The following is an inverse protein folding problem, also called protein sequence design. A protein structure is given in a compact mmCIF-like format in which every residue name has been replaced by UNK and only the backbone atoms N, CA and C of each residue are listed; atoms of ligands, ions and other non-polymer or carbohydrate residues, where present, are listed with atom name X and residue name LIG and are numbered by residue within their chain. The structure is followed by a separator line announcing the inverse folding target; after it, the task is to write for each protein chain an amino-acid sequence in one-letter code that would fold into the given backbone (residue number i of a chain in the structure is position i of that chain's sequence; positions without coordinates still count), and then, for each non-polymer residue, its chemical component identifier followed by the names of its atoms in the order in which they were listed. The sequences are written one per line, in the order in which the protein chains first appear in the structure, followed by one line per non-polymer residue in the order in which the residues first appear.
data_IF_182063849137
#
_entry.id   IF_182063849137
#
_cell.length_a   1.000
_cell.length_b   1.000
_cell.length_c   1.000
_cell.angle_alpha   90.00
_cell.angle_beta   90.00
_cell.angle_gamma   90.00
#
_symmetry.space_group_name_H-M   'P 1'
#
loop_
_entity.id
_entity.type
_entity.pdbx_description
1 polymer ?
#
# COMPACT_ATOMS: atom_id res chain seq x y z
N UNK A 1 23.06 44.11 -22.94
CA UNK A 1 22.50 43.55 -21.77
C UNK A 1 22.92 42.12 -22.62
N UNK A 2 23.57 41.69 -21.82
CA UNK A 2 24.03 39.79 -21.99
C UNK A 2 22.46 39.05 -21.83
N UNK A 3 22.18 38.60 -23.07
CA UNK A 3 20.77 37.74 -22.53
C UNK A 3 21.48 36.44 -23.02
N UNK A 4 21.81 35.53 -20.93
CA UNK A 4 22.20 34.54 -21.03
C UNK A 4 21.52 33.60 -21.40
N UNK A 5 21.69 32.15 -21.32
CA UNK A 5 21.01 31.32 -21.36
C UNK A 5 19.58 31.31 -20.84
N UNK A 6 17.97 30.93 -21.18
CA UNK A 6 16.80 31.00 -20.39
C UNK A 6 16.84 30.06 -19.42
N UNK A 7 16.43 30.41 -18.38
CA UNK A 7 16.36 29.87 -16.92
C UNK A 7 15.62 28.17 -17.80
N UNK A 8 16.18 27.09 -17.08
CA UNK A 8 15.58 26.06 -17.22
C UNK A 8 13.86 25.86 -16.12
N UNK A 9 13.07 25.07 -16.56
CA UNK A 9 12.17 25.09 -15.42
C UNK A 9 12.66 23.95 -14.88
N UNK A 10 11.76 24.21 -13.43
CA UNK A 10 12.24 23.83 -12.09
C UNK A 10 11.67 22.85 -12.30
N UNK A 11 11.20 22.34 -12.77
CA UNK A 11 10.34 20.40 -13.04
C UNK A 11 11.29 19.90 -13.96
N UNK A 12 12.13 20.36 -15.04
CA UNK A 12 12.86 20.03 -15.83
C UNK A 12 14.31 20.15 -15.48
N UNK A 13 14.96 20.65 -14.32
CA UNK A 13 15.84 21.26 -13.68
C UNK A 13 16.44 19.50 -13.01
N UNK A 14 17.68 19.56 -13.14
CA UNK A 14 18.82 18.35 -12.65
C UNK A 14 18.66 18.63 -11.05
N UNK A 15 19.03 17.55 -10.13
CA UNK A 15 18.63 17.26 -8.91
C UNK A 15 19.34 18.58 -8.33
N UNK A 16 21.12 18.19 -8.64
CA UNK A 16 21.94 19.81 -7.90
C UNK A 16 20.94 21.03 -8.04
N UNK A 17 20.49 21.33 -9.18
CA UNK A 17 20.31 22.50 -9.96
C UNK A 17 19.14 22.55 -8.81
N UNK A 18 18.02 21.95 -8.55
CA UNK A 18 16.58 21.95 -7.90
C UNK A 18 16.99 22.21 -6.16
N UNK A 19 17.89 21.25 -5.68
CA UNK A 19 18.64 21.38 -4.39
C UNK A 19 19.55 23.21 -4.21
N UNK A 20 20.28 23.64 -5.56
CA UNK A 20 20.49 24.80 -5.13
C UNK A 20 19.75 25.79 -5.45
N UNK A 21 18.23 25.90 -6.20
CA UNK A 21 17.53 26.88 -6.11
C UNK A 21 16.80 26.75 -4.62
N UNK A 22 16.58 26.00 -3.91
CA UNK A 22 15.77 25.92 -2.92
C UNK A 22 16.42 25.75 -1.63
N UNK A 23 18.09 26.57 -1.70
CA UNK A 23 18.73 26.17 -0.84
C UNK A 23 18.46 27.58 0.15
N UNK A 24 17.81 28.63 -0.82
CA UNK A 24 17.55 30.29 -0.17
C UNK A 24 16.52 29.56 0.55
N UNK A 25 15.24 29.16 0.62
CA UNK A 25 14.02 28.49 0.91
C UNK A 25 14.54 27.80 2.22
N UNK A 26 15.08 26.74 2.00
CA UNK A 26 15.71 25.95 3.14
C UNK A 26 16.21 26.35 4.11
N UNK A 27 17.14 27.87 4.14
CA UNK A 27 17.63 28.30 5.37
C UNK A 27 17.29 29.53 5.83
N UNK A 28 15.76 30.17 5.52
CA UNK A 28 15.28 31.08 5.83
C UNK A 28 14.22 30.86 6.37
N UNK A 29 13.19 30.00 6.07
CA UNK A 29 12.17 29.12 6.89
C UNK A 29 11.97 28.18 7.08
N UNK A 30 11.84 27.96 8.54
CA UNK A 30 11.86 27.05 9.29
C UNK A 30 10.98 25.67 8.81
N UNK A 31 11.35 24.71 9.26
CA UNK A 31 11.25 23.22 8.99
C UNK A 31 9.61 23.43 9.20
N UNK A 32 9.22 23.57 9.83
CA UNK A 32 7.56 23.62 10.29
C UNK A 32 6.77 24.19 9.46
N UNK A 33 7.48 24.94 9.33
CA UNK A 33 6.16 26.32 7.98
C UNK A 33 6.56 25.67 6.81
N UNK A 34 7.94 25.40 6.07
CA UNK A 34 7.57 24.54 5.03
C UNK A 34 7.01 22.70 4.76
N UNK A 35 7.02 22.20 6.02
CA UNK A 35 6.41 20.83 6.29
C UNK A 35 4.74 21.09 5.88
N UNK A 36 4.39 22.48 7.07
CA UNK A 36 2.88 22.56 6.18
C UNK A 36 2.51 23.21 5.35
N UNK A 37 3.44 24.14 4.57
CA UNK A 37 3.42 24.59 3.38
C UNK A 37 3.15 23.64 2.33
N UNK A 38 4.03 22.20 2.56
CA UNK A 38 3.96 20.79 1.38
C UNK A 38 2.62 20.10 1.85
N UNK A 39 2.05 20.19 2.96
CA UNK A 39 0.46 19.95 3.39
C UNK A 39 -0.19 20.54 2.46
N UNK A 40 -0.20 21.60 2.82
CA UNK A 40 -1.58 22.64 1.81
C UNK A 40 -1.51 22.28 0.34
N UNK A 41 -0.39 22.12 0.05
CA UNK A 41 0.06 22.36 -1.34
C UNK A 41 -0.59 21.03 -2.04
N UNK A 42 -0.51 19.44 -0.96
CA UNK A 42 -0.84 18.38 -1.29
C UNK A 42 -2.48 18.37 -1.32
N UNK A 43 -2.86 19.20 -0.76
CA UNK A 43 -4.16 19.43 -0.40
C UNK A 43 -5.20 20.14 -1.24
N UNK A 44 -4.40 21.17 -1.54
CA UNK A 44 -5.13 22.30 -2.95
C UNK A 44 -4.62 21.18 -4.60
N UNK A 45 -3.86 20.80 -4.44
CA UNK A 45 -3.54 19.44 -5.51
C UNK A 45 -4.42 18.20 -5.83
N UNK A 46 -5.41 18.25 -4.99
CA UNK A 46 -6.08 16.99 -4.10
C UNK A 46 -5.48 15.56 -4.23
N UNK A 47 -4.70 15.95 -4.00
CA UNK A 47 -3.26 14.53 -3.42
C UNK A 47 -4.05 14.45 -2.12
N UNK A 48 -4.91 13.58 -1.56
CA UNK A 48 -5.42 13.65 -0.21
C UNK A 48 -4.23 12.30 0.36
N UNK A 49 -4.25 11.41 0.06
CA UNK A 49 -3.06 9.94 0.46
C UNK A 49 -1.92 10.41 0.64
N UNK A 50 -1.16 11.76 -0.68
CA UNK A 50 0.48 12.26 0.04
C UNK A 50 0.35 13.14 1.05
N UNK A 51 -0.65 14.05 1.25
CA UNK A 51 -1.13 14.60 2.07
C UNK A 51 -1.65 13.98 3.53
N UNK A 52 -2.15 13.00 3.74
CA UNK A 52 -2.02 12.31 5.01
C UNK A 52 -0.48 11.31 5.31
N UNK A 53 0.29 11.07 4.28
CA UNK A 53 1.42 10.57 4.57
C UNK A 53 2.03 10.89 4.96
N UNK A 54 1.67 12.56 5.02
CA UNK A 54 3.20 13.55 5.24
C UNK A 54 2.85 14.15 6.70
N UNK A 55 1.57 14.33 6.85
CA UNK A 55 1.01 14.45 8.10
C UNK A 55 1.26 13.58 9.21
N UNK A 56 1.10 12.01 8.81
CA UNK A 56 1.75 11.04 10.05
C UNK A 56 2.56 10.70 9.82
N UNK A 57 3.71 11.06 9.30
CA UNK A 57 5.84 10.76 9.15
C UNK A 57 6.07 12.29 10.18
N UNK A 58 4.97 13.55 9.61
CA UNK A 58 5.34 14.90 10.80
C UNK A 58 4.47 14.83 12.24
N UNK A 59 3.79 13.67 12.68
CA UNK A 59 3.08 13.88 13.56
C UNK A 59 3.89 12.78 14.43
N UNK A 60 4.45 11.78 13.99
CA UNK A 60 4.33 10.11 14.43
C UNK A 60 5.92 9.80 13.93
N UNK A 61 6.82 10.69 14.17
CA UNK A 61 8.46 10.46 13.69
C UNK A 61 8.99 9.09 14.08
N UNK A 62 8.74 8.08 15.24
CA UNK A 62 9.19 7.17 15.77
C UNK A 62 8.40 6.33 15.11
N UNK A 63 7.20 6.49 15.00
CA UNK A 63 6.42 5.11 14.53
C UNK A 63 6.81 5.31 12.65
N UNK A 64 7.14 6.31 12.27
CA UNK A 64 7.39 6.34 10.77
C UNK A 64 8.47 5.74 10.33
N UNK A 65 10.10 5.99 11.82
CA UNK A 65 11.38 4.99 11.19
C UNK A 65 10.73 3.75 11.80
N UNK A 66 10.24 3.41 12.59
CA UNK A 66 9.79 1.56 12.72
C UNK A 66 9.49 1.21 11.67
N UNK A 67 7.98 1.79 10.98
CA UNK A 67 7.68 1.54 9.53
C UNK A 67 8.85 1.49 8.29
N UNK A 68 9.73 2.02 8.17
CA UNK A 68 10.75 2.15 7.54
C UNK A 68 11.95 1.20 7.89
N UNK A 69 12.16 0.70 8.78
CA UNK A 69 13.08 -0.54 9.66
C UNK A 69 12.76 -2.01 8.98
N UNK A 70 11.40 -1.79 9.30
CA UNK A 70 10.64 -3.13 9.08
C UNK A 70 10.58 -3.30 7.32
N UNK A 71 10.05 -2.18 6.70
CA UNK A 71 10.51 -2.03 5.39
C UNK A 71 11.79 -2.64 4.62
N UNK A 72 12.67 -2.28 5.17
CA UNK A 72 14.10 -2.15 4.53
C UNK A 72 14.31 -3.91 5.19
N UNK A 73 14.20 -4.43 6.18
CA UNK A 73 14.39 -5.64 7.03
C UNK A 73 13.13 -6.34 5.79
N UNK A 74 12.23 -6.08 5.67
CA UNK A 74 11.23 -7.05 4.76
C UNK A 74 12.38 -7.54 2.59
N UNK A 75 12.89 -6.13 2.63
CA UNK A 75 13.07 -6.60 1.32
C UNK A 75 14.58 -6.75 1.36
N UNK A 76 15.79 -7.29 2.51
CA UNK A 76 16.49 -7.69 2.60
C UNK A 76 16.37 -9.60 2.12
N UNK A 77 15.40 -9.34 3.01
CA UNK A 77 14.71 -11.16 3.08
C UNK A 77 14.12 -11.99 2.14
N UNK A 78 13.49 -10.85 1.64
CA UNK A 78 12.91 -11.23 -0.01
C UNK A 78 14.31 -11.34 -1.27
N UNK A 79 14.94 -10.53 -0.95
CA UNK A 79 16.27 -10.35 -1.57
C UNK A 79 17.11 -11.77 -1.45
N UNK A 80 17.17 -11.88 -0.38
CA UNK A 80 17.78 -13.31 0.31
C UNK A 80 17.26 -14.72 -0.28
N UNK A 81 16.20 -14.73 0.03
CA UNK A 81 14.69 -15.70 -0.43
C UNK A 81 15.03 -15.91 -2.36
N UNK A 82 14.87 -14.85 -2.98
CA UNK A 82 14.76 -14.74 -4.26
C UNK A 82 16.14 -15.37 -5.01
N UNK A 83 17.09 -14.96 -4.22
CA UNK A 83 18.72 -15.67 -4.86
C UNK A 83 19.10 -16.71 -4.67
N UNK A 84 18.58 -17.50 -3.69
CA UNK A 84 18.25 -18.88 -3.28
C UNK A 84 17.63 -19.78 -3.96
N UNK A 85 16.12 -18.99 -4.44
CA UNK A 85 15.19 -19.74 -5.47
C UNK A 85 15.28 -19.19 -6.89
N UNK A 86 15.25 -19.57 -7.84
CA UNK A 86 15.17 -19.10 -9.13
C UNK A 86 13.91 -18.84 -9.27
N UNK A 87 12.92 -18.22 -10.31
CA UNK A 87 11.66 -17.64 -10.62
C UNK A 87 10.85 -18.55 -10.73
N UNK A 88 10.41 -19.80 -10.35
CA UNK A 88 9.36 -20.32 -10.53
C UNK A 88 9.14 -21.47 -9.46
N UNK A 89 7.59 -21.17 -8.86
CA UNK A 89 6.79 -21.82 -8.23
C UNK A 89 6.28 -20.61 -7.08
N UNK A 90 5.19 -19.51 -7.90
CA UNK A 90 4.02 -18.79 -7.12
C UNK A 90 2.65 -19.57 -6.97
N UNK A 91 2.91 -21.18 -7.38
CA UNK A 91 2.08 -21.73 -6.96
C UNK A 91 1.56 -22.67 -5.67
N UNK A 92 1.22 -22.91 -4.79
CA UNK A 92 0.65 -23.35 -4.09
C UNK A 92 0.75 -23.86 -3.06
N UNK A 93 1.36 -23.53 -1.96
CA UNK A 93 1.97 -23.48 -0.35
C UNK A 93 2.08 -22.65 0.32
N UNK A 94 0.40 -22.38 0.52
CA UNK A 94 0.09 -21.51 1.91
C UNK A 94 -1.07 -22.37 2.81
N UNK A 95 -0.96 -23.68 2.66
CA UNK A 95 -2.39 -23.89 3.35
C UNK A 95 -1.57 -25.46 4.67
N UNK A 96 -0.33 -25.40 4.54
CA UNK A 96 0.61 -26.31 5.55
C UNK A 96 1.89 -25.48 6.47
N UNK A 97 1.35 -24.74 7.36
CA UNK A 97 2.63 -25.13 8.39
C UNK A 97 2.21 -24.46 9.78
N UNK A 98 1.45 -25.21 10.59
CA UNK A 98 1.54 -24.81 11.85
C UNK A 98 2.87 -25.05 12.12
N UNK A 99 3.49 -24.47 13.34
CA UNK A 99 4.76 -24.50 14.02
C UNK A 99 5.63 -23.81 12.91
N UNK A 100 6.19 -22.63 13.46
CA UNK A 100 7.35 -21.52 14.01
C UNK A 100 6.97 -20.63 13.41
N UNK A 101 7.21 -19.33 13.92
CA UNK A 101 6.93 -17.96 14.47
C UNK A 101 6.09 -17.07 14.68
N UNK A 102 5.42 -17.46 16.21
CA UNK A 102 4.31 -16.81 16.33
C UNK A 102 5.22 -15.84 17.86
N UNK A 103 5.84 -14.78 17.18
CA UNK A 103 6.01 -13.49 17.67
C UNK A 103 5.75 -12.30 16.90
N UNK A 104 6.31 -12.16 15.61
CA UNK A 104 6.42 -10.93 15.21
C UNK A 104 5.44 -10.53 14.11
N UNK A 105 4.39 -11.01 14.11
CA UNK A 105 3.06 -11.00 12.79
C UNK A 105 1.67 -9.98 13.68
N UNK A 106 2.00 -10.05 15.36
CA UNK A 106 0.73 -10.00 16.09
C UNK A 106 -0.35 -8.20 15.87
N UNK A 107 1.30 -7.69 14.94
CA UNK A 107 0.88 -5.97 15.14
C UNK A 107 0.18 -5.90 13.52
N UNK A 108 0.25 -6.68 12.81
CA UNK A 108 -0.49 -6.57 11.82
C UNK A 108 -1.94 -6.99 10.83
N UNK A 109 -2.73 -7.52 11.80
CA UNK A 109 -3.60 -8.32 12.24
C UNK A 109 -4.72 -7.50 12.52
N UNK A 110 -5.01 -6.72 12.63
CA UNK A 110 -6.31 -5.83 13.03
C UNK A 110 -6.78 -5.10 11.45
N UNK A 111 -6.17 -5.18 10.43
CA UNK A 111 -6.82 -5.13 8.99
C UNK A 111 -7.97 -6.02 8.28
N UNK A 112 -6.89 -7.02 8.18
CA UNK A 112 -7.14 -8.44 7.35
C UNK A 112 -8.70 -8.68 7.97
N UNK A 113 -9.24 -9.28 9.68
CA UNK A 113 -9.46 -9.29 10.00
C UNK A 113 -10.72 -8.60 9.89
N UNK A 114 -10.53 -7.12 9.65
CA UNK A 114 -11.66 -6.52 9.74
C UNK A 114 -12.65 -6.13 8.62
N UNK A 115 -12.03 -6.40 7.08
CA UNK A 115 -11.78 -6.24 5.93
C UNK A 115 -12.70 -7.61 5.51
N UNK A 116 -12.44 -9.10 6.14
CA UNK A 116 -12.90 -9.75 5.99
C UNK A 116 -14.42 -9.78 6.85
N UNK A 117 -14.47 -9.11 8.03
CA UNK A 117 -15.34 -9.28 8.59
C UNK A 117 -16.73 -8.20 7.77
N UNK A 118 -16.03 -7.09 7.28
CA UNK A 118 -17.26 -5.66 6.39
C UNK A 118 -16.95 -6.55 5.29
N UNK A 119 -16.51 -7.55 4.58
CA UNK A 119 -17.32 -8.18 3.53
C UNK A 119 -18.26 -9.28 3.46
N UNK A 120 -18.25 -9.97 4.73
CA UNK A 120 -19.36 -10.93 5.35
C UNK A 120 -20.65 -10.06 5.65
N UNK A 121 -20.16 -8.59 6.35
CA UNK A 121 -21.73 -7.72 6.26
C UNK A 121 -22.03 -7.05 5.22
N UNK A 122 -21.59 -6.50 3.56
CA UNK A 122 -21.87 -6.10 2.98
C UNK A 122 -22.64 -6.44 2.04
N UNK A 123 -23.06 -7.52 2.32
CA UNK A 123 -24.12 -8.69 1.32
C UNK A 123 -25.38 -9.33 2.05
N UNK A 124 -26.71 -8.32 1.76
CA UNK A 124 -27.34 -8.57 2.54
C UNK A 124 -27.66 -10.09 2.40
N UNK A 125 -28.05 -10.97 3.74
CA UNK A 125 -28.12 -12.16 3.80
C UNK A 125 -29.42 -12.75 3.05
N UNK A 126 -30.46 -12.20 2.41
CA UNK A 126 -31.62 -12.18 1.56
C UNK A 126 -31.07 -12.57 0.36
N UNK A 127 -29.84 -11.86 -0.30
CA UNK A 127 -29.04 -12.08 -1.39
C UNK A 127 -28.79 -13.55 -1.61
N UNK A 128 -27.49 -13.81 0.06
CA UNK A 128 -27.25 -15.01 -0.52
C UNK A 128 -27.78 -16.52 0.13
N UNK A 129 -28.80 -16.23 0.48
CA UNK A 129 -30.14 -17.40 0.44
C UNK A 129 -30.47 -17.52 -0.75
N UNK A 130 -31.19 -16.77 -1.77
CA UNK A 130 -31.73 -16.51 -2.93
C UNK A 130 -30.78 -17.22 -3.89
N UNK A 131 -29.32 -16.98 -3.63
CA UNK A 131 -28.59 -17.46 -4.69
C UNK A 131 -27.68 -19.17 -4.02
N UNK A 132 -27.72 -19.21 -2.76
CA UNK A 132 -27.48 -20.91 -2.19
C UNK A 132 -28.87 -22.02 -2.71
N UNK A 133 -30.14 -21.18 -3.53
CA UNK A 133 -31.33 -21.61 -3.35
C UNK A 133 -31.27 -21.82 -5.38
N UNK A 134 -30.69 -21.17 -5.80
CA UNK A 134 -30.86 -21.07 -7.19
C UNK A 134 -29.79 -22.35 -7.61
N UNK A 135 -28.23 -22.18 -6.97
CA UNK A 135 -27.22 -22.92 -7.15
C UNK A 135 -27.45 -24.32 -6.82
N UNK A 136 -28.85 -24.77 -5.45
CA UNK A 136 -28.82 -25.56 -5.34
C UNK A 136 -30.07 -26.29 -6.50
N UNK A 137 -30.78 -25.65 -6.86
CA UNK A 137 -31.77 -26.10 -7.94
C UNK A 137 -31.03 -26.43 -9.41
N UNK A 138 -29.81 -25.96 -9.42
CA UNK A 138 -28.78 -26.05 -10.56
C UNK A 138 -28.44 -27.56 -10.64
N UNK A 139 -27.57 -27.34 -9.48
CA UNK A 139 -26.88 -28.67 -9.43
C UNK A 139 -28.13 -29.77 -9.03
N UNK A 140 -29.10 -29.82 -8.73
CA UNK A 140 -30.30 -31.12 -8.53
C UNK A 140 -30.20 -31.29 -10.28
N UNK A 141 -30.67 -30.12 -10.61
CA UNK A 141 -31.56 -30.65 -12.51
C UNK A 141 -30.38 -31.65 -13.47
N UNK A 142 -29.25 -30.97 -13.25
CA UNK A 142 -27.86 -31.60 -13.88
C UNK A 142 -27.66 -32.92 -13.36
N UNK A 143 -27.37 -32.91 -11.58
CA UNK A 143 -27.69 -34.21 -11.41
C UNK A 143 -28.71 -35.29 -12.05
N UNK A 144 -29.77 -34.82 -12.31
CA UNK A 144 -31.21 -35.77 -13.09
C UNK A 144 -30.77 -35.73 -14.22
N UNK A 145 -30.09 -35.05 -15.20
CA UNK A 145 -30.39 -35.23 -16.72
C UNK A 145 -28.77 -36.34 -16.66
N UNK A 146 -27.94 -36.23 -15.74
CA UNK A 146 -26.74 -37.09 -15.59
C UNK A 146 -27.09 -38.85 -15.92
N UNK A 147 -28.31 -38.81 -14.66
CA UNK A 147 -28.78 -40.33 -14.56
C UNK A 147 -29.87 -40.86 -15.46
N UNK A 148 -30.20 -39.88 -16.86
CA UNK A 148 -31.10 -40.94 -17.66
C UNK A 148 -30.43 -41.38 -18.53
N UNK A 149 -29.63 -42.02 -18.83
CA UNK A 149 -29.08 -42.86 -19.66
C UNK A 149 -28.86 -44.34 -19.17
#
# INVERSE_FOLDING_TARGET
MSFGRPPMPFQEACARTKKRRTQKLRTEVPTEQLTFAAQMNHRAGKKIDAFKIVEHITSNPGRAMKMHKNISYLKKYNSKANSSRGPLNFCGSWLNTKSRGNQVISQYIPATLQYKRAQKNAIPAKIVTKLRKLLSKLISKISLDHTAI
#
